data_IF_574742997578
#
_entry.id   IF_574742997578
#
_cell.length_a   1.000
_cell.length_b   1.000
_cell.length_c   1.000
_cell.angle_alpha   90.00
_cell.angle_beta   90.00
_cell.angle_gamma   90.00
#
_symmetry.space_group_name_H-M   'P 1'
#
loop_
_entity.id
_entity.type
_entity.pdbx_description
1 polymer ?
#
# COMPACT_ATOMS: atom_id res chain seq x y z
N UNK A 1 10.41 10.12 83.68
CA UNK A 1 9.02 10.26 83.14
C UNK A 1 8.51 11.04 81.90
N UNK A 2 9.50 12.50 81.63
CA UNK A 2 8.90 13.66 80.80
C UNK A 2 9.60 12.68 79.66
N UNK A 3 10.88 12.47 79.40
CA UNK A 3 11.60 12.08 77.94
C UNK A 3 10.29 11.03 76.77
N UNK A 4 9.21 9.99 77.81
CA UNK A 4 8.38 9.33 76.73
C UNK A 4 7.48 10.09 76.28
N UNK A 5 6.91 11.05 77.16
CA UNK A 5 5.89 11.40 76.68
C UNK A 5 5.99 12.93 75.22
N UNK A 6 7.30 13.06 75.19
CA UNK A 6 7.57 13.95 74.13
C UNK A 6 7.99 13.14 72.94
N UNK A 7 8.55 12.00 72.95
CA UNK A 7 8.62 11.26 71.86
C UNK A 7 7.29 10.37 71.25
N UNK A 8 6.75 10.36 72.39
CA UNK A 8 4.70 9.91 71.88
C UNK A 8 4.10 10.79 70.64
N UNK A 9 4.32 12.07 71.61
CA UNK A 9 3.74 13.65 70.91
C UNK A 9 4.66 13.70 69.78
N UNK A 10 5.74 13.32 69.53
CA UNK A 10 6.20 13.51 68.14
C UNK A 10 5.88 12.33 66.69
N UNK A 11 5.86 11.45 67.46
CA UNK A 11 5.25 10.02 66.57
C UNK A 11 3.52 10.45 66.43
N UNK A 12 2.60 11.13 67.45
CA UNK A 12 1.28 11.09 66.98
C UNK A 12 1.48 12.42 66.15
N UNK A 13 2.02 13.30 65.92
CA UNK A 13 2.05 14.37 65.02
C UNK A 13 2.87 13.88 63.51
N UNK A 14 3.76 13.07 63.33
CA UNK A 14 3.86 12.43 61.77
C UNK A 14 3.27 11.80 61.57
N UNK A 15 2.11 10.95 61.88
CA UNK A 15 0.97 10.26 61.96
C UNK A 15 -0.13 11.42 61.18
N UNK A 16 -0.56 12.41 61.99
CA UNK A 16 -1.18 13.57 61.59
C UNK A 16 -1.27 14.03 59.77
N UNK A 17 0.29 14.23 59.76
CA UNK A 17 0.59 15.34 58.21
C UNK A 17 0.75 14.30 56.97
N UNK A 18 -0.09 13.07 57.30
CA UNK A 18 -0.32 11.92 55.92
C UNK A 18 -1.58 12.18 55.76
N UNK A 19 -2.72 12.93 56.05
CA UNK A 19 -3.80 12.63 55.53
C UNK A 19 -4.35 13.44 54.32
N UNK A 20 -4.01 12.50 53.40
CA UNK A 20 -4.59 13.29 51.76
C UNK A 20 -6.10 13.19 52.22
N UNK A 21 -6.49 14.64 51.70
CA UNK A 21 -8.31 13.94 51.88
C UNK A 21 -8.93 13.16 51.44
N UNK A 22 -9.77 12.64 52.30
CA UNK A 22 -10.14 11.01 51.60
C UNK A 22 -10.82 11.63 50.16
N UNK A 23 -11.36 12.52 49.59
CA UNK A 23 -11.93 12.72 48.20
C UNK A 23 -10.89 13.53 47.49
N UNK A 24 -9.51 13.77 47.28
CA UNK A 24 -8.50 13.86 46.42
C UNK A 24 -7.80 12.30 46.67
N UNK A 25 -8.00 11.68 47.71
CA UNK A 25 -7.32 10.26 47.49
C UNK A 25 -8.53 9.45 46.33
N UNK A 26 -9.61 9.28 46.75
CA UNK A 26 -10.08 8.70 46.00
C UNK A 26 -10.55 9.09 44.11
N UNK A 27 -10.59 10.15 44.39
CA UNK A 27 -10.30 10.95 43.01
C UNK A 27 -8.94 10.37 42.61
N UNK A 28 -7.61 10.61 42.65
CA UNK A 28 -6.64 10.08 42.22
C UNK A 28 -6.43 8.14 41.94
N UNK A 29 -7.81 7.74 42.95
CA UNK A 29 -7.53 6.39 42.61
C UNK A 29 -8.68 6.22 41.33
N UNK A 30 -9.38 6.72 41.82
CA UNK A 30 -10.37 6.76 40.51
C UNK A 30 -9.79 6.68 39.14
N UNK A 31 -8.55 8.20 38.97
CA UNK A 31 -7.85 8.70 37.95
C UNK A 31 -7.08 7.57 37.67
N UNK A 32 -6.46 7.00 38.52
CA UNK A 32 -5.40 5.65 38.23
C UNK A 32 -6.19 4.66 37.51
N UNK A 33 -7.08 4.36 37.48
CA UNK A 33 -8.10 2.95 37.76
C UNK A 33 -8.58 3.50 36.66
N UNK A 34 -9.42 4.71 36.10
CA UNK A 34 -9.53 4.99 34.24
C UNK A 34 -8.06 5.05 33.08
N UNK A 35 -7.33 5.48 34.41
CA UNK A 35 -5.98 5.27 32.90
C UNK A 35 -5.54 3.34 32.73
N UNK A 36 -5.53 2.97 34.08
CA UNK A 36 -5.44 1.71 33.96
C UNK A 36 -6.14 1.02 32.98
N UNK A 37 -7.59 1.00 33.32
CA UNK A 37 -8.02 0.60 32.13
C UNK A 37 -8.58 0.98 30.60
N UNK A 38 -8.06 2.06 30.46
CA UNK A 38 -7.72 2.57 29.20
C UNK A 38 -6.04 2.18 28.79
N UNK A 39 -5.43 2.19 29.56
CA UNK A 39 -4.05 1.29 28.97
C UNK A 39 -3.96 -0.02 28.81
N UNK A 40 -4.39 -1.14 29.39
CA UNK A 40 -5.63 -2.17 29.49
C UNK A 40 -6.07 -2.55 28.13
N UNK A 41 -6.87 -1.89 28.01
CA UNK A 41 -8.01 -1.90 26.86
C UNK A 41 -6.81 -1.55 25.23
N UNK A 42 -5.97 -0.49 25.82
CA UNK A 42 -4.81 -0.27 24.60
C UNK A 42 -4.28 -1.50 24.28
N UNK A 43 -3.80 -2.09 25.60
CA UNK A 43 -2.84 -3.22 25.31
C UNK A 43 -3.21 -4.74 24.30
N UNK A 44 -4.80 -4.79 24.70
CA UNK A 44 -5.44 -5.78 24.28
C UNK A 44 -5.71 -5.82 23.05
N UNK A 45 -5.87 -4.33 22.61
CA UNK A 45 -5.88 -4.16 20.98
C UNK A 45 -4.70 -4.14 20.25
N UNK A 46 -3.32 -3.81 21.08
CA UNK A 46 -1.97 -4.01 20.13
C UNK A 46 -1.40 -5.11 20.02
N UNK A 47 -1.85 -6.21 21.35
CA UNK A 47 -1.74 -7.40 21.53
C UNK A 47 -2.59 -8.50 20.10
N UNK A 48 -3.65 -7.77 19.90
CA UNK A 48 -4.68 -8.21 18.81
C UNK A 48 -3.62 -7.71 17.37
N UNK A 49 -3.93 -6.63 17.04
CA UNK A 49 -2.78 -6.39 15.78
C UNK A 49 -1.57 -7.12 15.51
N UNK A 50 -1.14 -7.06 16.70
CA UNK A 50 0.64 -7.83 16.88
C UNK A 50 -0.29 -9.43 16.48
N UNK A 51 -0.83 -9.75 17.26
CA UNK A 51 -1.28 -11.47 16.73
C UNK A 51 -1.64 -11.40 15.18
N UNK A 52 -2.49 -10.74 14.63
CA UNK A 52 -3.04 -10.55 12.81
C UNK A 52 -1.39 -10.43 12.26
N UNK A 53 -1.01 -8.92 12.27
CA UNK A 53 0.04 -9.15 11.94
C UNK A 53 0.91 -10.00 11.53
N UNK A 54 1.32 -10.92 13.13
CA UNK A 54 1.79 -11.84 12.91
C UNK A 54 1.79 -13.05 12.27
N UNK A 55 0.13 -13.21 12.42
CA UNK A 55 -0.17 -14.95 12.06
C UNK A 55 -0.07 -14.10 10.04
N UNK A 56 -0.42 -13.11 9.58
CA UNK A 56 0.00 -12.90 8.33
C UNK A 56 1.15 -12.93 7.90
N UNK A 57 2.27 -12.52 8.58
CA UNK A 57 3.73 -12.73 8.03
C UNK A 57 3.88 -14.44 7.80
N UNK A 58 3.10 -14.96 8.80
CA UNK A 58 3.11 -16.66 8.53
C UNK A 58 2.36 -16.74 7.56
N UNK A 59 1.56 -16.71 7.22
CA UNK A 59 0.87 -17.00 5.63
C UNK A 59 2.33 -16.72 4.48
N UNK A 60 1.95 -15.73 4.47
CA UNK A 60 2.84 -14.63 3.63
C UNK A 60 4.49 -15.34 3.45
N UNK A 61 5.31 -15.78 4.40
CA UNK A 61 6.07 -16.94 4.49
C UNK A 61 6.24 -18.09 4.15
N UNK A 62 5.00 -18.54 4.29
CA UNK A 62 4.63 -20.12 4.01
C UNK A 62 4.14 -19.81 2.06
N UNK A 63 3.59 -19.12 1.95
CA UNK A 63 2.94 -18.48 -0.05
C UNK A 63 4.37 -18.52 -0.45
N UNK A 64 5.78 -17.61 -0.01
CA UNK A 64 7.37 -17.53 -0.65
C UNK A 64 7.78 -18.47 -0.33
N UNK A 65 7.72 -19.89 0.51
CA UNK A 65 8.24 -20.89 0.52
C UNK A 65 7.43 -21.79 -0.15
N UNK A 66 6.49 -21.71 -0.47
CA UNK A 66 5.81 -22.49 -1.90
C UNK A 66 6.18 -22.52 -2.75
N UNK A 67 6.04 -21.34 -3.18
CA UNK A 67 6.30 -20.38 -4.52
C UNK A 67 7.85 -20.69 -4.95
N UNK A 68 8.83 -20.61 -4.33
CA UNK A 68 10.05 -20.74 -3.90
C UNK A 68 10.34 -22.41 -4.22
N UNK A 69 9.38 -23.07 -3.83
CA UNK A 69 9.85 -24.37 -4.10
C UNK A 69 9.26 -24.93 -5.33
N UNK A 70 8.22 -24.37 -6.08
CA UNK A 70 7.75 -24.43 -7.07
C UNK A 70 8.61 -24.14 -8.02
N UNK A 71 9.25 -22.77 -8.10
CA UNK A 71 10.46 -22.18 -8.80
C UNK A 71 11.85 -22.39 -8.73
N UNK A 72 12.16 -23.43 -7.92
CA UNK A 72 13.22 -24.97 -7.52
C UNK A 72 12.69 -26.16 -8.52
N UNK A 73 11.64 -26.54 -8.55
CA UNK A 73 10.61 -27.76 -9.40
C UNK A 73 11.05 -26.85 -10.68
N UNK A 74 10.17 -26.54 -10.82
CA UNK A 74 10.51 -25.79 -13.02
C UNK A 74 11.82 -25.40 -13.13
N UNK A 75 12.51 -24.90 -12.20
CA UNK A 75 14.20 -24.94 -12.60
C UNK A 75 14.79 -26.49 -12.80
N UNK A 76 14.08 -26.89 -11.92
CA UNK A 76 14.93 -28.42 -12.23
C UNK A 76 14.25 -29.61 -13.58
N UNK A 77 12.85 -29.05 -14.02
CA UNK A 77 12.38 -29.36 -14.86
C UNK A 77 12.73 -28.76 -16.12
N UNK A 78 13.15 -27.59 -16.24
CA UNK A 78 13.85 -26.90 -17.72
C UNK A 78 15.30 -27.59 -17.65
N UNK A 79 16.26 -28.02 -16.55
CA UNK A 79 17.11 -28.30 -16.51
C UNK A 79 17.13 -29.40 -17.14
N UNK A 80 16.34 -30.77 -16.56
CA UNK A 80 15.87 -31.72 -17.35
C UNK A 80 15.91 -32.06 -18.31
N UNK A 81 14.91 -30.97 -18.82
CA UNK A 81 14.71 -31.03 -20.73
C UNK A 81 15.65 -30.79 -21.28
N UNK A 82 16.66 -29.38 -20.95
CA UNK A 82 17.80 -29.11 -21.55
C UNK A 82 19.01 -30.01 -21.55
N UNK A 83 18.90 -31.16 -20.79
CA UNK A 83 20.22 -32.01 -20.70
C UNK A 83 19.98 -33.79 -21.28
N UNK A 84 18.26 -33.39 -21.47
CA UNK A 84 17.42 -34.63 -22.57
C UNK A 84 18.03 -34.52 -24.20
N UNK A 85 17.59 -33.41 -23.83
CA UNK A 85 17.44 -32.64 -25.46
C UNK A 85 18.89 -32.35 -25.99
N UNK A 86 20.22 -31.99 -24.83
CA UNK A 86 21.52 -31.60 -25.79
C UNK A 86 21.69 -33.68 -25.57
N UNK A 87 21.31 -34.51 -24.91
CA UNK A 87 21.77 -36.13 -24.86
C UNK A 87 20.86 -37.01 -26.41
N UNK A 88 19.97 -36.12 -26.20
CA UNK A 88 19.35 -36.35 -28.04
C UNK A 88 19.85 -36.34 -28.91
N UNK A 89 20.17 -34.85 -28.93
CA UNK A 89 21.24 -34.26 -30.34
C UNK A 89 22.21 -34.58 -30.08
N UNK A 90 23.16 -35.53 -29.09
CA UNK A 90 24.46 -36.06 -29.18
C UNK A 90 24.18 -37.68 -29.67
N UNK A 91 22.98 -38.47 -29.61
CA UNK A 91 22.65 -39.68 -29.94
C UNK A 91 21.97 -39.48 -31.79
N UNK A 92 21.19 -38.34 -32.22
CA UNK A 92 20.94 -38.23 -33.28
C UNK A 92 22.48 -37.87 -34.19
N UNK A 93 23.50 -36.94 -33.68
CA UNK A 93 24.71 -36.95 -33.84
C UNK A 93 25.80 -38.12 -34.35
N UNK A 94 25.25 -39.13 -32.99
CA UNK A 94 26.07 -40.46 -33.30
C UNK A 94 25.58 -41.50 -34.49
N UNK A 95 24.09 -41.47 -34.92
CA UNK A 95 23.30 -42.01 -35.67
C UNK A 95 23.46 -41.71 -37.00
N UNK A 96 24.63 -40.87 -37.60
CA UNK A 96 25.20 -40.90 -38.68
C UNK A 96 24.06 -40.49 -39.75
N UNK A 97 22.74 -40.12 -39.52
CA UNK A 97 21.27 -39.99 -40.48
C UNK A 97 21.01 -39.07 -40.13
N UNK A 98 21.45 -37.80 -40.05
CA UNK A 98 20.76 -36.03 -40.51
C UNK A 98 21.18 -36.10 -41.41
N UNK A 99 20.47 -35.47 -42.43
CA UNK A 99 20.66 -34.76 -43.48
C UNK A 99 20.82 -33.21 -43.13
N UNK A 100 21.75 -32.60 -43.33
CA UNK A 100 22.21 -31.20 -43.48
C UNK A 100 21.39 -30.83 -43.10
N UNK A 101 20.47 -30.25 -43.58
CA UNK A 101 19.15 -29.68 -43.78
C UNK A 101 18.82 -29.75 -42.16
N UNK A 102 18.18 -31.09 -41.83
CA UNK A 102 18.01 -31.15 -40.71
C UNK A 102 18.69 -30.91 -39.32
N UNK A 103 20.19 -31.00 -39.36
CA UNK A 103 20.55 -30.40 -38.70
C UNK A 103 20.91 -28.83 -38.37
N UNK A 104 20.47 -27.97 -39.49
CA UNK A 104 20.66 -26.61 -39.81
C UNK A 104 19.12 -26.13 -39.00
N UNK A 105 18.42 -27.04 -39.55
CA UNK A 105 16.97 -26.47 -38.25
C UNK A 105 17.06 -26.60 -37.17
N UNK A 106 17.68 -28.09 -36.59
CA UNK A 106 17.78 -27.93 -35.10
C UNK A 106 18.93 -27.04 -34.33
N UNK A 107 20.18 -26.51 -35.27
CA UNK A 107 20.54 -25.31 -35.10
C UNK A 107 19.86 -24.13 -34.66
N UNK A 108 18.60 -23.48 -35.89
CA UNK A 108 17.33 -22.86 -35.67
C UNK A 108 17.13 -22.65 -34.15
N UNK A 109 16.33 -23.90 -34.72
CA UNK A 109 15.76 -24.12 -33.49
C UNK A 109 16.63 -24.01 -31.58
N UNK A 110 17.88 -24.25 -31.77
CA UNK A 110 18.46 -24.29 -30.40
C UNK A 110 19.30 -22.44 -30.62
N UNK A 111 19.66 -21.87 -31.71
CA UNK A 111 19.27 -20.28 -31.39
C UNK A 111 17.58 -19.74 -30.83
N UNK A 112 16.80 -20.06 -31.39
CA UNK A 112 15.80 -19.93 -31.21
C UNK A 112 15.10 -19.91 -29.32
N UNK A 113 15.72 -20.62 -29.27
CA UNK A 113 16.03 -21.66 -27.47
C UNK A 113 16.68 -20.19 -26.32
N UNK A 114 17.50 -20.87 -27.06
CA UNK A 114 18.67 -19.17 -26.49
C UNK A 114 18.18 -17.49 -26.49
N UNK A 115 17.61 -17.19 -27.51
CA UNK A 115 17.15 -15.71 -27.80
C UNK A 115 15.90 -16.09 -26.73
N UNK A 116 14.71 -17.21 -26.62
CA UNK A 116 13.69 -16.88 -26.03
C UNK A 116 14.08 -17.40 -24.33
N UNK A 117 15.05 -17.87 -23.81
CA UNK A 117 15.62 -17.68 -22.66
C UNK A 117 16.46 -16.37 -22.25
N UNK A 118 16.76 -15.83 -22.98
CA UNK A 118 17.75 -14.58 -22.99
C UNK A 118 16.38 -13.17 -22.58
N UNK A 119 15.17 -13.46 -23.51
CA UNK A 119 14.10 -12.84 -23.83
C UNK A 119 13.55 -12.87 -22.01
N UNK A 120 13.31 -14.28 -21.59
CA UNK A 120 12.50 -14.02 -20.65
C UNK A 120 13.01 -13.57 -18.97
N UNK A 121 14.93 -14.12 -19.50
CA UNK A 121 15.65 -13.55 -17.99
C UNK A 121 15.43 -12.23 -17.92
N UNK A 122 15.49 -11.32 -19.46
CA UNK A 122 15.15 -9.65 -19.18
C UNK A 122 14.16 -9.38 -19.06
N UNK A 123 12.78 -10.13 -18.96
CA UNK A 123 11.51 -9.90 -18.72
C UNK A 123 11.46 -9.94 -16.82
N UNK A 124 12.05 -11.18 -16.70
CA UNK A 124 12.47 -11.33 -14.91
C UNK A 124 12.98 -10.08 -14.55
N UNK A 125 13.92 -9.67 -14.89
CA UNK A 125 14.64 -8.56 -14.19
C UNK A 125 14.00 -7.16 -14.50
N UNK A 126 13.03 -7.26 -15.70
CA UNK A 126 12.18 -5.75 -15.34
C UNK A 126 10.96 -6.25 -14.55
N UNK A 127 10.98 -7.25 -14.32
CA UNK A 127 9.46 -7.14 -13.47
C UNK A 127 10.20 -7.35 -11.89
N UNK A 128 11.14 -7.39 -11.36
CA UNK A 128 11.76 -7.41 -10.14
C UNK A 128 12.58 -6.03 -10.16
N UNK A 129 12.67 -5.41 -11.08
CA UNK A 129 13.20 -3.73 -11.05
C UNK A 129 11.89 -3.08 -10.65
N UNK A 130 10.88 -3.33 -11.52
CA UNK A 130 9.91 -2.71 -11.10
C UNK A 130 8.83 -2.90 -9.77
N UNK A 131 8.97 -4.15 -9.11
CA UNK A 131 8.66 -4.48 -8.13
C UNK A 131 9.23 -3.90 -7.05
N UNK A 132 10.87 -3.94 -7.10
CA UNK A 132 11.59 -3.14 -6.61
C UNK A 132 11.10 -1.39 -6.06
N UNK A 133 11.01 -0.48 -7.51
CA UNK A 133 10.82 0.44 -7.35
C UNK A 133 9.22 0.56 -6.73
N UNK A 134 8.41 -0.37 -6.66
CA UNK A 134 7.15 0.35 -6.47
C UNK A 134 7.18 -0.12 -4.53
N UNK A 135 7.84 -0.85 -4.21
CA UNK A 135 8.39 -0.91 -2.43
C UNK A 135 9.16 0.24 -2.38
N UNK A 136 9.88 0.69 -3.14
CA UNK A 136 10.60 1.78 -2.41
C UNK A 136 9.81 3.18 -2.53
N UNK A 137 9.04 3.34 -3.65
CA UNK A 137 7.90 4.25 -3.57
C UNK A 137 6.89 4.44 -2.33
N UNK A 138 6.22 3.34 -2.01
CA UNK A 138 5.52 3.03 -1.02
C UNK A 138 6.43 3.35 0.41
N UNK A 139 7.62 2.87 0.35
CA UNK A 139 8.16 3.66 2.06
C UNK A 139 8.48 4.59 1.86
N UNK A 140 8.67 5.35 0.71
CA UNK A 140 9.08 6.96 1.00
C UNK A 140 7.45 7.73 0.92
N UNK A 141 6.43 7.22 0.51
CA UNK A 141 4.94 7.73 0.67
C UNK A 141 4.76 7.59 1.88
N UNK A 142 5.10 6.22 2.78
CA UNK A 142 4.52 6.06 4.29
C UNK A 142 5.49 6.68 4.91
N UNK A 143 6.85 6.76 4.61
CA UNK A 143 8.00 8.06 5.23
C UNK A 143 7.27 9.61 5.26
N UNK A 144 6.51 9.66 4.10
CA UNK A 144 6.79 11.14 4.15
C UNK A 144 5.41 11.57 4.72
N UNK A 145 4.08 10.87 4.66
CA UNK A 145 2.99 10.91 5.14
C UNK A 145 3.33 10.57 6.80
N UNK A 146 4.21 10.25 7.40
CA UNK A 146 4.57 10.18 8.79
C UNK A 146 3.87 9.09 9.48
N UNK A 147 3.52 8.89 10.32
CA UNK A 147 2.91 7.87 11.62
C UNK A 147 1.35 9.05 11.64
N UNK A 148 1.00 9.20 10.69
CA UNK A 148 -0.60 9.46 10.59
C UNK A 148 -1.04 8.14 10.25
N UNK A 149 -1.02 7.28 11.91
CA UNK A 149 -2.33 6.31 12.02
C UNK A 149 -3.37 6.78 11.85
N UNK A 150 -3.87 7.83 10.52
CA UNK A 150 -4.73 8.16 10.34
C UNK A 150 -5.88 7.15 9.35
N UNK A 151 -6.34 6.45 10.42
CA UNK A 151 -7.58 5.76 9.22
C UNK A 151 -8.78 5.82 8.09
N UNK A 152 -7.52 7.29 7.72
CA UNK A 152 -8.02 8.12 6.53
C UNK A 152 -7.08 7.82 5.44
N UNK A 153 -5.99 7.39 5.66
CA UNK A 153 -5.09 7.18 4.65
C UNK A 153 -4.45 5.86 4.34
N UNK A 154 -4.53 5.30 3.16
CA UNK A 154 -4.09 4.19 3.17
C UNK A 154 -3.20 3.93 2.05
N UNK A 155 -2.22 3.50 1.86
CA UNK A 155 -1.14 3.05 0.82
C UNK A 155 -0.77 1.54 0.57
N UNK A 156 -1.54 1.12 -0.32
CA UNK A 156 -1.29 -0.53 -0.89
C UNK A 156 -0.67 -0.68 -2.27
N UNK A 157 0.09 -1.81 -2.37
CA UNK A 157 0.45 -2.61 -3.97
C UNK A 157 -1.02 -3.46 -4.21
N UNK A 158 -1.60 -3.30 -5.51
CA UNK A 158 -2.23 -4.18 -5.69
C UNK A 158 -1.73 -4.50 -7.25
N UNK A 159 -1.46 -5.39 -7.10
CA UNK A 159 -0.84 -6.38 -8.99
C UNK A 159 -0.38 -5.00 -9.53
N UNK A 160 0.67 -4.73 -8.77
CA UNK A 160 1.95 -3.80 -9.58
C UNK A 160 1.54 -2.56 -9.61
N UNK A 161 0.33 -2.09 -9.05
CA UNK A 161 0.15 -0.47 -9.16
C UNK A 161 -0.41 0.25 -7.85
N UNK A 162 0.48 0.75 -7.11
CA UNK A 162 0.47 1.61 -6.61
C UNK A 162 -0.73 2.48 -6.35
N UNK A 163 -1.76 2.18 -4.81
CA UNK A 163 -2.46 2.91 -4.85
C UNK A 163 -2.64 3.65 -3.42
N UNK A 164 -2.76 5.28 -3.29
CA UNK A 164 -2.93 6.13 -1.78
C UNK A 164 -4.44 6.15 -2.07
N UNK A 165 -5.11 5.47 -1.19
CA UNK A 165 -6.37 5.66 -0.97
C UNK A 165 -6.45 6.53 0.78
N UNK A 166 -7.37 8.14 0.29
CA UNK A 166 -7.70 9.06 1.16
C UNK A 166 -9.13 9.30 1.16
N UNK A 167 -9.26 9.25 2.63
CA UNK A 167 -11.34 9.51 2.80
C UNK A 167 -11.17 10.72 2.53
N UNK A 168 -12.82 10.46 2.33
CA UNK A 168 -13.72 11.98 1.99
C UNK A 168 -13.72 13.19 3.08
N UNK A 169 -13.54 12.13 4.36
CA UNK A 169 -13.90 13.45 5.54
C UNK A 169 -12.34 13.93 5.46
N UNK A 170 -11.22 13.18 5.45
CA UNK A 170 -10.22 13.92 5.73
C UNK A 170 -10.23 15.17 4.48
N UNK A 171 -10.60 15.07 3.34
CA UNK A 171 -10.41 15.63 1.96
C UNK A 171 -11.09 16.75 1.69
N UNK A 172 -12.41 16.66 2.36
CA UNK A 172 -13.44 17.74 2.05
C UNK A 172 -14.63 18.06 3.04
N UNK A 173 -15.07 18.49 3.10
CA UNK A 173 -16.47 19.45 3.70
C UNK A 173 -17.24 18.16 3.79
N UNK A 174 -18.37 17.60 4.42
CA UNK A 174 -19.57 17.09 4.11
C UNK A 174 -20.28 17.60 3.07
N UNK A 175 -20.60 16.81 1.55
CA UNK A 175 -21.09 17.06 0.38
C UNK A 175 -20.62 18.21 -0.82
N UNK A 176 -19.01 18.67 -0.09
CA UNK A 176 -18.86 19.46 -0.81
C UNK A 176 -17.29 18.89 -1.38
N UNK A 177 -16.65 19.41 -2.15
CA UNK A 177 -15.25 19.13 -2.93
C UNK A 177 -14.28 20.46 -2.79
N UNK A 178 -14.48 21.31 -2.23
CA UNK A 178 -13.33 22.07 -1.30
C UNK A 178 -12.75 21.36 -0.33
N UNK A 179 -11.28 21.22 -1.34
CA UNK A 179 -9.99 20.64 -0.18
C UNK A 179 -9.94 21.53 1.85
N UNK A 180 -9.69 20.55 2.41
CA UNK A 180 -9.45 21.48 3.86
C UNK A 180 -7.88 21.26 3.96
N UNK A 181 -7.93 22.33 4.86
CA UNK A 181 -6.06 22.61 5.08
C UNK A 181 -5.45 21.62 5.38
N UNK A 182 -6.06 20.47 6.35
CA UNK A 182 -5.05 19.21 6.96
C UNK A 182 -4.96 18.68 5.46
N UNK A 183 -5.77 18.54 4.51
CA UNK A 183 -5.66 17.34 3.34
C UNK A 183 -4.98 18.34 2.62
N UNK A 184 -4.90 19.70 2.30
CA UNK A 184 -3.68 20.21 1.65
C UNK A 184 -1.92 19.75 2.06
N UNK A 185 -2.26 19.98 2.99
CA UNK A 185 -0.74 19.30 3.73
C UNK A 185 -0.45 17.94 3.63
N UNK A 186 -1.22 16.93 3.63
CA UNK A 186 -1.12 15.51 3.48
C UNK A 186 -0.70 15.32 1.76
N UNK A 187 -1.52 16.10 0.51
CA UNK A 187 -1.43 15.98 -0.66
C UNK A 187 0.03 16.40 -0.81
N UNK A 188 0.36 17.93 -0.25
CA UNK A 188 1.35 18.26 -0.07
C UNK A 188 2.93 17.39 -0.42
N UNK A 189 2.33 16.38 0.85
CA UNK A 189 3.74 15.15 1.55
C UNK A 189 3.68 14.48 0.30
N UNK A 190 3.10 14.17 -0.22
CA UNK A 190 2.82 12.85 -1.47
C UNK A 190 3.10 13.89 -2.59
N UNK A 191 2.55 15.05 -3.02
CA UNK A 191 3.00 15.59 -4.05
C UNK A 191 4.79 15.71 -4.39
N UNK A 192 5.63 16.15 -2.74
CA UNK A 192 6.56 16.15 -2.94
C UNK A 192 7.15 14.46 -3.34
N UNK A 193 7.31 13.15 -2.69
CA UNK A 193 7.65 12.36 -3.05
C UNK A 193 7.11 11.87 -4.50
N UNK A 194 5.92 12.07 -5.23
CA UNK A 194 5.33 12.40 -6.55
C UNK A 194 6.71 13.05 -7.83
N UNK A 195 7.15 14.43 -7.40
CA UNK A 195 7.89 15.20 -7.87
C UNK A 195 9.24 14.26 -8.03
N UNK A 196 9.69 13.58 -6.97
CA UNK A 196 10.86 12.85 -7.33
C UNK A 196 10.76 12.01 -8.03
N UNK A 197 9.80 11.75 -8.80
CA UNK A 197 9.86 10.38 -9.54
C UNK A 197 9.31 10.99 -11.23
N UNK A 198 10.23 11.42 -11.77
CA UNK A 198 9.93 12.47 -13.14
C UNK A 198 9.05 11.44 -13.89
N UNK A 199 9.55 10.31 -14.19
CA UNK A 199 8.89 9.37 -15.07
C UNK A 199 7.55 8.46 -14.46
N UNK A 200 7.00 8.94 -13.79
CA UNK A 200 5.17 8.42 -13.00
C UNK A 200 4.52 9.41 -13.51
N UNK A 201 3.21 8.91 -14.27
CA UNK A 201 2.29 9.15 -14.21
C UNK A 201 1.37 8.83 -13.51
N UNK A 202 0.80 9.75 -12.86
CA UNK A 202 -0.60 9.10 -11.77
C UNK A 202 -2.10 9.21 -12.55
N UNK A 203 -2.74 8.71 -11.94
CA UNK A 203 -4.66 9.39 -11.75
C UNK A 203 -5.27 9.65 -10.61
N UNK A 204 -6.25 10.75 -10.66
CA UNK A 204 -6.67 11.01 -9.53
C UNK A 204 -8.40 10.18 -9.47
N UNK A 205 -8.71 9.33 -8.79
CA UNK A 205 -9.82 8.80 -9.26
C UNK A 205 -10.92 9.28 -8.10
N UNK A 206 -11.95 9.98 -8.03
CA UNK A 206 -13.09 10.34 -7.27
C UNK A 206 -14.07 9.17 -6.81
N UNK A 207 -14.41 8.72 -5.84
CA UNK A 207 -15.44 7.93 -5.10
C UNK A 207 -16.49 8.19 -4.28
N UNK A 208 -18.04 7.76 -4.36
CA UNK A 208 -18.68 8.29 -3.55
C UNK A 208 -19.28 6.57 -3.25
N UNK A 209 -19.90 6.89 -2.09
CA UNK A 209 -20.92 5.69 -1.49
C UNK A 209 -22.63 5.38 -2.74
N UNK A 210 -23.26 5.31 -2.44
CA UNK A 210 -25.14 4.45 -3.17
C UNK A 210 -25.67 6.09 -2.56
N UNK A 211 -25.37 6.71 -1.89
CA UNK A 211 -26.24 7.74 -1.24
C UNK A 211 -26.40 8.61 -2.51
N UNK A 212 -27.42 8.87 -3.17
CA UNK A 212 -27.90 9.79 -4.44
C UNK A 212 -27.82 11.25 -3.94
N UNK A 213 -26.42 11.94 -4.48
CA UNK A 213 -26.06 13.09 -4.51
C UNK A 213 -27.39 14.15 -4.61
N UNK A 214 -27.61 15.04 -4.01
CA UNK A 214 -29.00 16.04 -4.12
C UNK A 214 -29.05 17.53 -4.02
N UNK A 215 -26.87 17.91 -4.14
CA UNK A 215 -26.62 19.17 -4.40
C UNK A 215 -27.29 19.69 -5.76
N UNK A 216 -28.08 20.96 -5.45
CA UNK A 216 -28.36 21.96 -6.23
C UNK A 216 -27.02 22.86 -7.01
N UNK A 217 -27.38 23.24 -8.19
CA UNK A 217 -26.26 23.68 -9.36
C UNK A 217 -25.43 23.10 -10.38
N UNK A 218 -24.62 23.30 -10.71
CA UNK A 218 -23.94 22.51 -11.75
C UNK A 218 -23.67 20.87 -11.70
N UNK A 219 -24.11 20.27 -10.41
CA UNK A 219 -23.79 18.81 -10.39
C UNK A 219 -24.99 17.99 -10.23
N UNK A 220 -25.29 16.80 -10.86
CA UNK A 220 -26.18 16.58 -11.40
C UNK A 220 -26.50 15.22 -10.51
N UNK A 221 -25.40 14.81 -10.26
CA UNK A 221 -25.55 13.40 -9.18
C UNK A 221 -23.86 12.83 -8.95
N UNK A 222 -23.86 11.78 -8.53
CA UNK A 222 -22.44 11.22 -8.12
C UNK A 222 -21.52 11.00 -9.05
N UNK A 223 -21.48 10.98 -10.29
CA UNK A 223 -20.74 10.99 -11.21
C UNK A 223 -20.40 12.65 -11.24
N UNK A 224 -21.16 13.51 -11.11
CA UNK A 224 -20.55 14.69 -11.16
C UNK A 224 -19.76 15.31 -9.99
N UNK A 225 -20.26 14.97 -8.76
CA UNK A 225 -19.62 14.71 -7.87
C UNK A 225 -18.43 14.08 -7.68
N UNK A 226 -17.77 13.08 -7.90
CA UNK A 226 -17.08 11.98 -7.84
C UNK A 226 -15.37 12.97 -8.64
N UNK A 227 -16.06 13.02 -10.44
CA UNK A 227 -15.31 13.87 -11.04
C UNK A 227 -14.95 15.10 -10.76
N UNK A 228 -15.60 16.07 -10.09
CA UNK A 228 -15.29 17.51 -9.29
C UNK A 228 -14.46 17.13 -8.06
N UNK A 229 -14.74 16.27 -7.13
CA UNK A 229 -13.56 15.99 -6.21
C UNK A 229 -12.75 15.68 -6.92
N UNK A 230 -11.89 14.87 -7.93
CA UNK A 230 -10.79 14.31 -8.17
C UNK A 230 -10.04 15.52 -9.19
N UNK A 231 -11.09 16.18 -10.11
CA UNK A 231 -10.49 17.81 -10.75
C UNK A 231 -10.02 18.96 -9.32
N UNK A 232 -10.44 18.94 -8.19
CA UNK A 232 -10.07 20.08 -7.36
C UNK A 232 -8.96 19.31 -6.78
N UNK A 233 -8.60 17.85 -6.67
CA UNK A 233 -7.34 17.41 -6.03
C UNK A 233 -6.84 17.77 -6.91
N UNK A 234 -6.32 17.58 -8.09
CA UNK A 234 -5.43 17.52 -9.56
C UNK A 234 -5.66 19.11 -9.52
N UNK A 235 -6.16 20.30 -9.62
CA UNK A 235 -5.71 21.58 -9.66
C UNK A 235 -4.98 21.42 -8.35
N UNK A 236 -5.14 21.42 -7.10
CA UNK A 236 -4.11 21.88 -6.19
C UNK A 236 -2.95 20.97 -6.30
N UNK A 237 -2.82 19.68 -6.95
CA UNK A 237 -1.59 19.04 -6.88
C UNK A 237 -0.66 19.91 -8.06
N UNK A 238 -1.41 20.42 -8.98
CA UNK A 238 -0.83 21.39 -10.63
C UNK A 238 -0.92 22.70 -9.64
N UNK A 239 -1.24 23.31 -9.23
CA UNK A 239 -1.55 24.74 -8.89
C UNK A 239 0.03 25.14 -8.04
N UNK A 240 -0.42 24.44 -7.08
CA UNK A 240 -0.24 24.85 -5.29
C UNK A 240 1.45 24.27 -5.43
N UNK A 241 1.35 22.63 -5.74
CA UNK A 241 2.54 22.04 -5.78
C UNK A 241 2.99 21.73 -6.92
N UNK A 242 2.82 22.15 -7.92
CA UNK A 242 3.96 22.35 -9.14
C UNK A 242 4.53 20.85 -9.83
N UNK A 243 3.04 20.01 -9.81
CA UNK A 243 3.44 19.06 -10.29
C UNK A 243 2.67 19.13 -11.86
N UNK A 244 3.29 18.29 -13.02
CA UNK A 244 3.06 18.44 -14.66
C UNK A 244 1.77 17.94 -14.57
N UNK A 245 0.79 18.88 -15.36
CA UNK A 245 -0.12 18.61 -15.81
C UNK A 245 -0.22 17.46 -16.72
N UNK A 246 0.98 17.64 -17.38
CA UNK A 246 1.12 16.18 -18.66
C UNK A 246 0.77 14.45 -17.93
N UNK A 247 1.20 14.78 -16.98
CA UNK A 247 1.47 13.33 -15.96
C UNK A 247 0.38 13.03 -15.40
N UNK A 248 -0.82 13.77 -15.06
CA UNK A 248 -2.22 14.09 -14.61
C UNK A 248 -3.26 13.81 -14.81
N UNK A 249 -3.83 12.34 -14.49
CA UNK A 249 -5.34 12.60 -14.95
C UNK A 249 -6.42 12.64 -14.14
N UNK A 250 -7.39 13.02 -14.37
CA UNK A 250 -8.96 13.06 -13.32
C UNK A 250 -9.38 12.31 -13.74
N UNK A 251 -10.09 11.53 -12.86
CA UNK A 251 -11.36 10.45 -13.23
C UNK A 251 -12.42 10.46 -11.91
N UNK A 252 -13.51 10.32 -12.81
CA UNK A 252 -14.75 10.01 -11.85
C UNK A 252 -14.90 8.40 -11.42
N UNK A 253 -15.81 7.70 -10.33
CA UNK A 253 -16.19 6.42 -10.53
C UNK A 253 -17.48 6.01 -9.92
N UNK A 254 -18.18 7.35 -9.88
CA UNK A 254 -19.36 7.21 -8.48
C UNK A 254 -19.46 6.40 -8.27
N UNK A 255 -20.51 5.28 -7.76
CA UNK A 255 -20.84 4.24 -6.84
C UNK A 255 -20.26 3.18 -7.34
N UNK A 256 -20.12 2.79 -8.17
CA UNK A 256 -19.80 1.42 -8.86
C UNK A 256 -18.10 1.24 -8.45
N UNK A 257 -17.67 1.48 -7.84
CA UNK A 257 -16.46 0.95 -7.55
C UNK A 257 -16.15 0.84 -5.61
N UNK A 258 -17.21 0.26 -4.77
CA UNK A 258 -17.13 -0.11 -3.73
C UNK A 258 -15.96 -0.49 -3.74
N UNK A 259 -15.32 -0.51 -2.39
CA UNK A 259 -14.28 -1.40 -1.58
C UNK A 259 -14.97 -2.15 -0.38
N UNK A 260 -15.99 -1.82 -0.20
CA UNK A 260 -17.27 -2.49 1.27
C UNK A 260 -18.62 -2.29 0.72
N UNK A 261 -19.17 -2.90 0.97
CA UNK A 261 -20.94 -2.97 1.17
C UNK A 261 -21.35 -1.82 1.28
N UNK A 262 -22.31 -1.42 0.42
CA UNK A 262 -23.02 0.14 0.89
C UNK A 262 -24.32 -0.05 1.99
N UNK A 263 -23.40 -1.06 3.22
CA UNK A 263 -24.78 -1.40 4.10
C UNK A 263 -24.86 -0.51 5.25
N UNK A 264 -23.61 -0.37 5.98
CA UNK A 264 -23.53 0.45 7.19
C UNK A 264 -23.11 2.00 6.90
N UNK A 265 -22.81 2.91 7.93
CA UNK A 265 -22.27 4.11 7.89
C UNK A 265 -20.59 4.30 7.37
N UNK A 266 -20.28 3.14 8.35
CA UNK A 266 -18.43 2.70 8.55
C UNK A 266 -18.65 2.52 7.27
N UNK A 267 -19.20 1.31 6.42
CA UNK A 267 -18.87 1.09 4.87
C UNK A 267 -18.76 2.03 4.07
N UNK A 268 -20.04 2.58 3.87
CA UNK A 268 -20.05 3.94 3.03
C UNK A 268 -19.39 5.36 3.19
N UNK A 269 -18.85 5.37 4.70
CA UNK A 269 -17.48 6.02 4.79
C UNK A 269 -16.65 5.55 4.17
N UNK A 270 -16.10 4.30 4.38
CA UNK A 270 -15.23 3.81 3.24
C UNK A 270 -15.16 3.69 1.74
N UNK A 271 -16.37 3.94 1.20
CA UNK A 271 -16.09 4.08 0.04
C UNK A 271 -15.92 5.49 -0.73
N UNK A 272 -16.64 6.23 -0.16
CA UNK A 272 -16.23 7.80 -0.58
C UNK A 272 -14.76 7.78 -0.01
N UNK A 273 -14.30 7.90 -1.41
CA UNK A 273 -12.90 8.52 -1.03
C UNK A 273 -12.17 8.98 -2.61
N UNK A 274 -10.94 9.43 -2.34
CA UNK A 274 -10.32 10.04 -3.30
C UNK A 274 -9.18 9.09 -3.92
N UNK A 275 -8.54 8.14 -4.59
CA UNK A 275 -7.50 7.16 -5.01
C UNK A 275 -6.57 7.88 -5.82
N UNK A 276 -5.29 8.06 -5.62
CA UNK A 276 -4.22 8.14 -6.18
C UNK A 276 -3.89 7.13 -7.16
N UNK A 277 -3.59 6.91 -8.40
CA UNK A 277 -3.31 5.81 -8.98
C UNK A 277 -2.17 5.75 -9.67
N UNK A 278 -1.00 5.27 -8.96
CA UNK A 278 0.55 5.39 -9.97
C UNK A 278 0.18 4.35 -10.70
N UNK A 279 0.19 5.44 -12.24
CA UNK A 279 0.34 4.12 -13.48
C UNK A 279 1.80 3.64 -13.46
N UNK A 280 1.74 2.05 -13.93
CA UNK A 280 2.81 2.06 -13.88
C UNK A 280 3.42 2.43 -15.83
N UNK A 281 4.32 2.38 -15.60
CA UNK A 281 4.93 2.74 -17.36
C UNK A 281 5.01 1.38 -18.15
N UNK A 282 4.00 1.59 -18.77
CA UNK A 282 3.40 0.57 -19.91
C UNK A 282 4.39 0.66 -20.94
N UNK A 283 4.82 1.86 -21.61
CA UNK A 283 5.75 2.13 -22.49
C UNK A 283 7.20 1.41 -22.36
N UNK A 284 7.45 1.49 -21.11
CA UNK A 284 9.05 0.34 -20.79
C UNK A 284 8.60 -1.07 -21.58
N UNK A 285 7.46 -1.47 -21.01
CA UNK A 285 7.21 -2.77 -21.16
C UNK A 285 7.10 -3.02 -22.10
N UNK A 286 5.57 -2.42 -23.09
CA UNK A 286 5.46 -2.23 -24.27
C UNK A 286 6.81 -2.47 -25.33
N UNK A 287 8.04 -1.17 -25.15
CA UNK A 287 9.45 -1.40 -26.07
C UNK A 287 10.24 -3.13 -25.61
N UNK A 288 10.03 -3.66 -24.91
CA UNK A 288 10.02 -5.15 -24.61
C UNK A 288 9.48 -6.21 -25.22
N UNK A 289 8.00 -5.86 -25.54
CA UNK A 289 7.38 -6.70 -26.72
C UNK A 289 7.43 -6.21 -27.66
N UNK A 290 8.35 -5.34 -28.53
CA UNK A 290 8.23 -5.53 -29.50
C UNK A 290 9.35 -6.37 -30.09
N UNK A 291 8.98 -6.63 -31.52
CA UNK A 291 10.86 -7.60 -31.74
C UNK A 291 11.40 -6.92 -32.38
N UNK A 292 13.04 -7.20 -31.34
CA UNK A 292 13.94 -6.29 -32.07
C UNK A 292 13.75 -6.35 -33.64
N UNK A 293 13.65 -5.43 -34.51
CA UNK A 293 13.94 -5.44 -35.91
C UNK A 293 15.45 -6.04 -36.10
N UNK A 294 15.56 -7.14 -36.54
CA UNK A 294 16.96 -7.56 -36.69
C UNK A 294 17.18 -7.12 -38.03
#
# INVERSE_FOLDING_TARGET
MKSRLIIGGVMLMLIASSCVSKKKFMASEKAAQDRYTVLSTKNTELEGNLKTCNDDKIELNRKNTGLQAEIDGLNKQVAFLKENNTQALKQLQDMSVISAQQAESIKKSMENIGAKDSYIQTLQESMARKDSLNMALVMNLKGAIGNLEDEDINVKVDKGVVFIDISDKLLFKSGKYEVTERASEVLGKVAQVLKNQPDIEFMVEGHTDNVPYKGGGALLDNWDLSVKRATTVVRLLQNKYGLDPAKIAAAGRSEYKPVAPNDTKENKALNRRTRIVILPQLDQFFKLLEPKKG
#
